data_IF_742840896416
#
_entry.id   IF_742840896416
#
_cell.length_a   1.000
_cell.length_b   1.000
_cell.length_c   1.000
_cell.angle_alpha   90.00
_cell.angle_beta   90.00
_cell.angle_gamma   90.00
#
_symmetry.space_group_name_H-M   'P 1'
#
loop_
_entity.id
_entity.type
_entity.pdbx_description
1 polymer ?
#
# COMPACT_ATOMS: atom_id res chain seq x y z
N UNK A 1 2.94 -11.99 21.42
CA UNK A 1 4.40 -11.65 20.32
C UNK A 1 3.43 -11.12 19.41
N UNK A 2 3.57 -9.72 18.88
CA UNK A 2 3.53 -8.86 17.58
C UNK A 2 4.30 -9.85 16.34
N UNK A 3 3.42 -10.07 15.84
CA UNK A 3 3.91 -10.82 14.33
C UNK A 3 4.17 -9.46 13.02
N UNK A 4 5.77 -9.52 12.56
CA UNK A 4 6.64 -8.87 12.35
C UNK A 4 7.31 -9.14 10.67
N UNK A 5 6.14 -8.33 9.51
CA UNK A 5 6.45 -9.07 8.34
C UNK A 5 7.54 -7.72 7.87
N UNK A 6 8.29 -8.40 7.08
CA UNK A 6 9.58 -7.76 6.70
C UNK A 6 9.90 -8.08 4.87
N UNK A 7 9.29 -6.73 4.02
CA UNK A 7 9.25 -6.99 3.04
C UNK A 7 10.40 -6.88 2.48
N UNK A 8 11.98 -6.60 3.07
CA UNK A 8 12.88 -6.60 2.83
C UNK A 8 14.12 -7.88 2.29
N UNK A 9 13.37 -8.30 3.39
CA UNK A 9 14.18 -9.97 3.30
C UNK A 9 14.04 -10.77 1.68
N UNK A 10 13.14 -10.33 1.23
CA UNK A 10 12.86 -11.10 -0.29
C UNK A 10 13.12 -9.98 -1.41
N UNK A 11 14.00 -10.33 -2.73
CA UNK A 11 14.47 -9.59 -3.62
C UNK A 11 13.41 -9.32 -4.64
N UNK A 12 12.86 -8.02 -4.03
CA UNK A 12 12.04 -7.02 -5.06
C UNK A 12 12.30 -5.76 -5.25
N UNK A 13 11.73 -5.35 -6.45
CA UNK A 13 11.80 -3.65 -6.40
C UNK A 13 11.58 -2.61 -5.38
N UNK A 14 11.06 -3.51 -4.53
CA UNK A 14 10.96 -2.50 -3.34
C UNK A 14 12.26 -1.82 -2.49
N UNK A 15 13.54 -2.91 -2.66
CA UNK A 15 14.74 -2.67 -2.05
C UNK A 15 15.20 -1.66 -2.75
N UNK A 16 15.20 -1.55 -3.84
CA UNK A 16 15.40 -0.57 -4.57
C UNK A 16 15.08 0.81 -4.11
N UNK A 17 13.61 0.51 -3.66
CA UNK A 17 13.18 2.27 -3.19
C UNK A 17 13.91 2.21 -2.05
N UNK A 18 13.62 1.30 -1.24
CA UNK A 18 14.28 1.59 0.30
C UNK A 18 15.62 2.00 0.15
N UNK A 19 16.78 1.61 -0.96
CA UNK A 19 17.90 2.16 -1.15
C UNK A 19 18.55 3.66 -1.58
N UNK A 20 17.10 3.96 -2.51
CA UNK A 20 17.30 5.64 -3.10
C UNK A 20 16.71 6.36 -2.11
N UNK A 21 15.92 5.67 -0.98
CA UNK A 21 15.63 6.68 0.32
C UNK A 21 16.28 6.94 1.29
N UNK A 22 17.57 5.78 1.31
CA UNK A 22 18.69 6.10 2.22
C UNK A 22 19.96 6.74 1.81
N UNK A 23 20.33 6.71 0.35
CA UNK A 23 21.40 7.14 -0.45
C UNK A 23 21.81 8.75 -0.15
N UNK A 24 22.42 8.72 0.69
CA UNK A 24 22.72 10.31 0.87
C UNK A 24 22.63 11.26 -0.59
N UNK A 25 23.34 10.54 -1.58
CA UNK A 25 23.02 11.48 -3.07
C UNK A 25 21.84 11.51 -3.72
N UNK A 26 21.11 10.24 -3.80
CA UNK A 26 19.97 10.33 -4.57
C UNK A 26 19.01 10.98 -3.74
N UNK A 27 18.48 10.77 -1.83
CA UNK A 27 17.88 11.33 -1.47
C UNK A 27 17.48 12.99 -1.57
N UNK A 28 18.67 13.72 -1.97
CA UNK A 28 18.37 15.55 -2.34
C UNK A 28 17.65 15.64 -3.08
N UNK A 29 17.30 14.24 -4.12
CA UNK A 29 16.30 14.70 -5.20
C UNK A 29 14.81 14.64 -4.59
N UNK A 30 14.22 15.62 -4.09
CA UNK A 30 12.87 16.01 -3.61
C UNK A 30 11.79 14.84 -4.17
N UNK A 31 11.53 15.07 -5.78
CA UNK A 31 10.08 14.55 -6.73
C UNK A 31 10.77 12.91 -6.10
N UNK A 32 11.98 12.44 -6.43
CA UNK A 32 12.40 11.37 -6.46
C UNK A 32 11.55 10.90 -5.37
N UNK A 33 12.38 11.03 -3.93
CA UNK A 33 12.06 10.85 -2.35
C UNK A 33 10.90 10.59 -1.91
N UNK A 34 9.69 11.61 -2.60
CA UNK A 34 8.67 11.41 -2.14
C UNK A 34 7.73 10.69 -3.19
N UNK A 35 7.90 10.25 -4.79
CA UNK A 35 8.15 8.97 -5.18
C UNK A 35 8.38 7.88 -4.48
N UNK A 36 8.83 7.06 -4.23
CA UNK A 36 9.48 6.57 -3.93
C UNK A 36 8.71 6.61 -2.87
N UNK A 37 8.43 7.05 -1.57
CA UNK A 37 7.33 6.83 -0.44
C UNK A 37 6.39 6.33 -0.62
N UNK A 38 5.71 6.77 -1.72
CA UNK A 38 4.37 6.71 -2.44
C UNK A 38 4.42 5.34 -2.96
N UNK A 39 5.72 4.89 -3.78
CA UNK A 39 5.72 3.63 -4.01
C UNK A 39 5.74 2.35 -3.05
N UNK A 40 6.70 2.84 -2.25
CA UNK A 40 6.64 1.65 -0.85
C UNK A 40 4.89 1.75 -0.43
N UNK A 41 4.33 2.64 -0.42
CA UNK A 41 3.00 2.95 0.33
C UNK A 41 2.00 2.19 -0.38
N UNK A 42 2.54 1.67 -1.93
CA UNK A 42 1.33 0.88 -2.66
C UNK A 42 1.71 -0.28 -2.66
N UNK A 43 3.19 -0.43 -2.56
CA UNK A 43 3.69 -2.06 -1.77
C UNK A 43 3.02 -2.83 -0.76
N UNK A 44 3.23 -1.65 0.14
CA UNK A 44 2.64 -2.17 1.51
C UNK A 44 1.06 -2.56 1.53
N UNK A 45 0.11 -1.51 0.81
CA UNK A 45 -1.23 -1.61 0.49
C UNK A 45 -1.56 -2.98 -0.18
N UNK A 46 -0.69 -3.30 -1.43
CA UNK A 46 -1.02 -4.58 -1.89
C UNK A 46 -1.04 -5.46 -0.60
N UNK A 47 0.29 -5.66 -0.34
CA UNK A 47 0.72 -6.94 0.82
C UNK A 47 -0.26 -6.96 2.15
N UNK A 48 -0.30 -5.84 2.45
CA UNK A 48 -1.64 -5.68 3.76
C UNK A 48 -3.11 -6.49 3.12
N UNK A 49 -3.28 -5.81 1.78
CA UNK A 49 -4.33 -6.35 1.44
C UNK A 49 -4.80 -8.11 1.63
N UNK A 50 -3.63 -9.19 0.98
CA UNK A 50 -3.62 -10.08 1.27
C UNK A 50 -3.97 -10.91 2.94
N UNK A 51 -3.71 -10.09 3.61
CA UNK A 51 -4.19 -10.70 5.21
C UNK A 51 -5.66 -10.13 5.74
N UNK A 52 -6.54 -9.02 4.63
CA UNK A 52 -7.96 -9.01 4.85
C UNK A 52 -8.85 -10.35 5.36
N UNK A 53 -9.88 -9.88 5.15
CA UNK A 53 -11.33 -10.51 5.62
C UNK A 53 -11.88 -10.69 3.90
N UNK A 54 -12.09 -11.83 3.30
CA UNK A 54 -12.44 -12.21 2.21
C UNK A 54 -14.17 -12.65 2.48
N UNK A 55 -14.79 -12.26 1.26
CA UNK A 55 -16.17 -13.19 0.52
C UNK A 55 -16.10 -13.64 -0.42
N UNK A 56 -17.04 -14.65 -0.66
CA UNK A 56 -17.54 -14.47 -2.38
C UNK A 56 -18.30 -13.84 -2.63
N UNK A 57 -18.79 -13.44 -3.63
CA UNK A 57 -19.25 -12.35 -4.77
C UNK A 57 -19.89 -12.76 -5.80
N UNK A 58 -21.44 -12.86 -6.25
CA UNK A 58 -21.09 -12.88 -7.81
C UNK A 58 -20.94 -12.07 -7.83
N UNK A 59 -20.53 -12.05 -9.19
CA UNK A 59 -19.95 -10.88 -10.08
C UNK A 59 -20.86 -11.01 -11.55
N UNK A 60 -21.40 -10.66 -11.95
CA UNK A 60 -21.91 -10.24 -13.49
C UNK A 60 -21.12 -9.94 -14.42
N UNK A 61 -20.33 -10.81 -15.54
CA UNK A 61 -19.53 -10.07 -16.64
C UNK A 61 -20.21 -10.80 -17.88
N UNK A 62 -19.88 -9.78 -19.25
CA UNK A 62 -20.28 -10.02 -20.02
C UNK A 62 -20.56 -11.49 -20.63
N UNK A 63 -19.54 -12.39 -20.24
CA UNK A 63 -19.59 -13.58 -20.80
C UNK A 63 -20.62 -14.60 -19.82
N UNK A 64 -20.95 -14.04 -18.28
CA UNK A 64 -21.87 -14.51 -17.52
C UNK A 64 -21.62 -14.36 -15.78
N UNK A 65 -21.91 -15.13 -15.27
CA UNK A 65 -21.97 -14.76 -13.71
C UNK A 65 -20.78 -15.63 -13.00
N UNK A 66 -19.87 -15.22 -12.40
CA UNK A 66 -18.31 -16.03 -11.60
C UNK A 66 -18.56 -15.68 -9.95
N UNK A 67 -17.71 -16.40 -9.60
CA UNK A 67 -17.79 -16.00 -7.80
C UNK A 67 -16.30 -15.31 -8.07
N UNK A 68 -16.20 -14.31 -7.38
CA UNK A 68 -15.59 -13.70 -6.87
C UNK A 68 -15.21 -13.09 -5.28
N UNK A 69 -13.69 -13.39 -4.66
CA UNK A 69 -13.33 -13.08 -3.57
C UNK A 69 -13.16 -11.71 -3.53
N UNK A 70 -14.31 -10.92 -2.32
CA UNK A 70 -13.91 -9.73 -2.27
C UNK A 70 -13.59 -8.96 -0.80
N UNK A 71 -12.65 -7.79 -0.89
CA UNK A 71 -12.38 -7.88 0.82
C UNK A 71 -13.73 -7.08 1.67
N UNK A 72 -14.24 -8.14 2.75
CA UNK A 72 -15.63 -7.51 3.59
C UNK A 72 -15.50 -6.27 3.63
N UNK A 73 -14.33 -4.97 4.73
CA UNK A 73 -14.79 -3.92 4.59
C UNK A 73 -13.61 -3.30 4.43
N UNK A 74 -13.32 -2.05 4.04
CA UNK A 74 -12.59 -1.33 3.92
C UNK A 74 -11.64 -0.86 4.72
N UNK A 75 -10.14 -0.32 5.11
CA UNK A 75 -9.53 -0.12 6.56
C UNK A 75 -9.63 1.30 6.40
N UNK A 76 -9.70 2.09 7.59
CA UNK A 76 -9.16 3.50 8.01
C UNK A 76 -8.28 4.25 7.78
N UNK A 77 -7.36 4.66 6.46
CA UNK A 77 -6.24 4.77 6.45
C UNK A 77 -5.80 6.28 7.41
N UNK A 78 -5.56 6.17 8.51
CA UNK A 78 -4.86 7.44 9.76
C UNK A 78 -3.53 7.33 9.96
N UNK A 79 -3.15 9.11 9.34
CA UNK A 79 -1.59 9.48 8.73
C UNK A 79 -1.39 10.49 9.59
N UNK A 80 -0.38 10.29 10.78
CA UNK A 80 0.79 11.22 10.99
C UNK A 80 1.03 12.40 10.79
N UNK A 81 1.18 13.57 10.49
CA UNK A 81 0.75 14.76 9.80
C UNK A 81 2.63 15.31 10.33
N UNK A 82 3.37 15.79 9.21
CA UNK A 82 3.49 15.72 7.91
C UNK A 82 4.36 15.08 7.41
N UNK A 83 4.71 14.32 7.51
CA UNK A 83 5.39 13.71 6.92
C UNK A 83 4.94 12.27 5.97
N UNK A 84 3.52 11.56 6.79
CA UNK A 84 3.10 10.74 6.22
C UNK A 84 2.57 11.04 5.34
N UNK A 85 2.52 11.79 4.55
CA UNK A 85 1.50 12.21 3.47
C UNK A 85 1.76 11.36 1.92
N UNK A 86 3.09 11.38 1.68
CA UNK A 86 3.39 10.89 0.59
C UNK A 86 3.14 9.36 0.52
N UNK A 87 2.87 8.49 2.20
CA UNK A 87 2.57 7.29 1.92
C UNK A 87 1.54 7.02 1.90
N UNK A 88 0.97 7.60 2.64
CA UNK A 88 -0.81 7.92 2.56
C UNK A 88 -1.09 7.99 1.32
N UNK A 89 -1.11 8.79 0.62
CA UNK A 89 -1.20 8.61 -0.95
C UNK A 89 -0.92 7.36 -1.84
N UNK A 90 0.06 6.74 -0.95
CA UNK A 90 0.52 5.36 -2.07
C UNK A 90 -0.86 4.36 -1.36
N UNK A 91 -0.81 4.63 -0.32
CA UNK A 91 -2.07 3.28 0.08
C UNK A 91 -3.60 3.60 -0.29
N UNK A 92 -3.83 5.10 -0.04
CA UNK A 92 -5.11 5.43 -0.85
C UNK A 92 -5.40 5.20 -2.20
N UNK A 93 -4.13 5.23 -2.95
CA UNK A 93 -4.40 4.58 -4.36
C UNK A 93 -4.63 3.19 -4.94
N UNK A 94 -4.66 2.10 -3.37
CA UNK A 94 -5.19 0.92 -3.74
C UNK A 94 -6.40 1.09 -2.83
N UNK A 95 -6.55 1.51 -1.40
CA UNK A 95 -7.63 1.26 -0.93
C UNK A 95 -8.63 2.18 -1.31
N UNK A 96 -8.78 2.79 -2.65
CA UNK A 96 -9.36 4.14 -3.10
C UNK A 96 -10.70 4.43 -2.63
N UNK A 97 -11.19 3.35 -1.31
CA UNK A 97 -12.91 3.64 -0.59
C UNK A 97 -12.35 3.89 1.13
N UNK A 98 -10.95 3.74 1.29
CA UNK A 98 -10.75 3.73 2.49
C UNK A 98 -11.16 5.33 3.18
N UNK A 99 -11.71 5.05 4.43
CA UNK A 99 -12.08 6.31 5.52
C UNK A 99 -10.31 7.08 5.56
N UNK A 100 -10.08 8.43 5.61
CA UNK A 100 -9.63 8.85 5.98
C UNK A 100 -9.32 9.53 7.28
N UNK A 101 -8.19 9.09 7.80
CA UNK A 101 -8.05 10.12 9.17
C UNK A 101 -6.61 10.88 9.53
N UNK A 102 -7.01 11.92 10.14
CA UNK A 102 -5.55 13.53 10.06
C UNK A 102 -5.12 13.34 11.64
N UNK A 103 -4.19 12.98 12.04
CA UNK A 103 -3.40 13.27 13.73
C UNK A 103 -2.12 14.02 13.12
#
# INVERSE_FOLDING_TARGET
>A
MATIHNLGEINSVFNQFVAELRSAEIQTDRMRFRRNLERIGEIFAYEISKTLEYQSVEVVTPLGVVQMMQVVEQPVLATILRAGLPLHQGLLNYFDKADNAFI
#
